data_IF_353322571458
#
_entry.id   IF_353322571458
#
_cell.length_a   1.000
_cell.length_b   1.000
_cell.length_c   1.000
_cell.angle_alpha   90.00
_cell.angle_beta   90.00
_cell.angle_gamma   90.00
#
_symmetry.space_group_name_H-M   'P 1'
#
loop_
_entity.id
_entity.type
_entity.pdbx_description
1 polymer ?
#
# COMPACT_ATOMS: atom_id res chain seq x y z
N UNK A 1 -7.29 2.99 -7.74
CA UNK A 1 -8.00 1.98 -7.77
C UNK A 1 -8.63 2.13 -6.19
N UNK A 2 -7.72 1.83 -5.47
CA UNK A 2 -8.39 1.53 -3.98
C UNK A 2 -9.35 2.56 -3.16
N UNK A 3 -9.50 3.85 -3.86
CA UNK A 3 -10.85 4.07 -3.59
C UNK A 3 -11.94 4.34 -4.33
N UNK A 4 -12.04 2.83 -5.29
CA UNK A 4 -13.32 2.75 -5.79
C UNK A 4 -14.07 1.29 -4.97
N UNK A 5 -12.77 0.60 -4.41
CA UNK A 5 -13.60 -0.60 -3.67
C UNK A 5 -14.28 -0.18 -2.05
N UNK A 6 -14.08 1.14 -1.82
CA UNK A 6 -14.88 1.72 -0.32
C UNK A 6 -16.19 2.07 -0.87
N UNK A 7 -16.71 1.92 -2.18
CA UNK A 7 -17.88 2.80 -2.57
C UNK A 7 -18.75 1.64 -3.41
N UNK A 8 -18.23 0.30 -3.40
CA UNK A 8 -18.90 -0.58 -4.32
C UNK A 8 -20.36 -1.26 -3.29
N UNK A 9 -21.36 -1.14 -3.95
CA UNK A 9 -22.86 -2.10 -3.61
C UNK A 9 -22.41 -3.37 -3.44
N UNK A 10 -21.97 -4.23 -4.14
CA UNK A 10 -22.37 -5.91 -4.07
C UNK A 10 -21.21 -6.67 -3.71
N UNK A 11 -21.23 -7.86 -3.42
CA UNK A 11 -19.98 -8.43 -3.03
C UNK A 11 -19.09 -9.03 -4.38
N UNK A 12 -20.22 -8.92 -5.83
CA UNK A 12 -19.94 -9.60 -6.92
C UNK A 12 -18.60 -8.26 -7.10
N UNK A 13 -19.16 -7.03 -7.47
CA UNK A 13 -18.18 -5.96 -7.92
C UNK A 13 -16.87 -6.01 -6.92
N UNK A 14 -16.90 -5.91 -5.51
CA UNK A 14 -16.13 -6.17 -4.81
C UNK A 14 -14.70 -7.36 -5.19
N UNK A 15 -15.56 -8.50 -5.00
CA UNK A 15 -14.47 -9.67 -5.71
C UNK A 15 -13.48 -9.69 -7.05
N UNK A 16 -14.32 -8.83 -7.94
CA UNK A 16 -13.68 -8.05 -9.01
C UNK A 16 -12.73 -7.22 -8.99
N UNK A 17 -13.23 -6.20 -8.14
CA UNK A 17 -11.97 -5.55 -7.73
C UNK A 17 -10.50 -5.59 -7.02
N UNK A 18 -10.61 -6.45 -6.02
CA UNK A 18 -10.03 -7.55 -5.04
C UNK A 18 -9.03 -7.92 -6.12
N UNK A 19 -9.85 -8.54 -7.03
CA UNK A 19 -9.07 -9.94 -7.85
C UNK A 19 -8.03 -8.80 -8.82
N UNK A 20 -8.82 -7.41 -9.63
CA UNK A 20 -7.99 -6.59 -10.30
C UNK A 20 -6.83 -6.55 -9.68
N UNK A 21 -7.11 -6.05 -8.42
CA UNK A 21 -5.75 -5.41 -7.66
C UNK A 21 -5.09 -6.14 -7.41
N UNK A 22 -5.06 -7.54 -6.87
CA UNK A 22 -3.75 -8.39 -6.69
C UNK A 22 -3.42 -8.93 -8.07
N UNK A 23 -3.83 -9.05 -8.92
CA UNK A 23 -3.45 -9.68 -10.41
C UNK A 23 -2.58 -8.36 -11.15
N UNK A 24 -2.54 -6.98 -10.71
CA UNK A 24 -1.70 -6.30 -10.74
C UNK A 24 -0.21 -6.30 -9.97
N UNK A 25 -0.20 -6.45 -8.86
CA UNK A 25 0.45 -6.49 -7.63
C UNK A 25 1.31 -8.00 -8.42
N UNK A 26 1.09 -9.14 -8.60
CA UNK A 26 1.40 -10.15 -8.80
C UNK A 26 2.15 -9.82 -10.30
N UNK A 27 1.83 -9.38 -11.27
CA UNK A 27 2.40 -8.74 -12.74
C UNK A 27 3.17 -7.73 -12.10
N UNK A 28 3.58 -6.77 -11.20
CA UNK A 28 4.50 -5.60 -10.90
C UNK A 28 5.62 -6.76 -10.05
N UNK A 29 5.13 -7.93 -9.33
CA UNK A 29 6.41 -8.45 -8.39
C UNK A 29 7.25 -9.92 -9.76
N UNK A 30 6.23 -9.73 -10.83
CA UNK A 30 7.13 -10.68 -12.01
C UNK A 30 7.57 -9.43 -12.92
N UNK A 31 7.54 -8.64 -13.37
CA UNK A 31 8.43 -7.77 -14.03
C UNK A 31 9.50 -7.03 -12.98
N UNK A 32 9.46 -7.10 -11.52
CA UNK A 32 10.59 -6.70 -10.68
C UNK A 32 11.32 -7.69 -10.86
N UNK A 33 11.15 -8.92 -10.85
CA UNK A 33 12.24 -9.89 -10.68
C UNK A 33 13.14 -9.56 -11.94
N UNK A 34 12.97 -9.00 -13.25
CA UNK A 34 13.71 -9.18 -14.23
C UNK A 34 14.46 -7.13 -14.17
N UNK A 35 14.13 -6.80 -13.61
CA UNK A 35 14.72 -5.18 -13.52
C UNK A 35 14.47 -4.40 -11.89
N UNK A 36 15.30 -3.55 -12.32
CA UNK A 36 15.50 -2.86 -10.87
C UNK A 36 13.95 -1.51 -10.87
N UNK A 37 13.19 -1.22 -11.47
CA UNK A 37 12.67 0.04 -12.16
C UNK A 37 11.23 -0.59 -12.67
N UNK A 38 9.89 -0.08 -12.28
CA UNK A 38 8.82 -0.41 -13.70
C UNK A 38 8.80 -0.05 -14.97
N UNK A 39 10.49 0.36 -15.72
CA UNK A 39 10.76 1.51 -16.67
C UNK A 39 12.44 0.48 -16.91
N UNK A 40 12.49 -0.15 -16.51
CA UNK A 40 13.79 -0.78 -16.63
C UNK A 40 14.87 -0.27 -15.42
N UNK A 41 15.91 0.89 -15.95
CA UNK A 41 17.09 0.76 -14.70
C UNK A 41 17.20 2.29 -14.10
N UNK A 42 15.99 3.38 -15.08
CA UNK A 42 15.89 4.16 -14.14
C UNK A 42 14.35 4.26 -13.41
N UNK A 43 15.06 5.36 -12.25
CA UNK A 43 13.59 5.89 -11.67
C UNK A 43 12.74 6.65 -12.69
N UNK A 44 11.54 6.57 -12.46
CA UNK A 44 10.70 7.60 -13.45
C UNK A 44 9.36 8.07 -12.13
N UNK A 45 8.23 8.57 -12.61
CA UNK A 45 6.97 9.09 -12.24
C UNK A 45 6.24 7.93 -11.79
N UNK A 46 6.14 6.86 -12.53
CA UNK A 46 5.52 5.41 -12.37
C UNK A 46 5.82 5.13 -10.65
N UNK A 47 7.28 4.85 -10.40
CA UNK A 47 7.63 4.14 -9.47
C UNK A 47 7.64 4.99 -8.33
N UNK A 48 7.23 6.41 -7.91
CA UNK A 48 6.44 7.04 -7.25
C UNK A 48 5.30 6.96 -6.72
N UNK A 49 4.73 6.97 -7.71
CA UNK A 49 3.02 6.62 -7.86
C UNK A 49 2.91 5.28 -6.99
N UNK A 50 3.79 4.09 -7.48
CA UNK A 50 3.27 3.04 -7.15
C UNK A 50 3.99 2.53 -5.99
N UNK A 51 4.78 3.36 -5.18
CA UNK A 51 5.81 3.46 -4.37
C UNK A 51 4.27 4.06 -2.70
N UNK A 52 3.73 5.26 -3.32
CA UNK A 52 2.71 5.56 -2.54
C UNK A 52 1.51 4.78 -2.29
N UNK A 53 1.21 3.91 -3.37
CA UNK A 53 -0.05 2.67 -3.77
C UNK A 53 0.52 1.85 -2.64
N UNK A 54 2.21 1.19 -2.59
CA UNK A 54 2.34 -0.08 -2.06
C UNK A 54 2.20 0.37 -0.68
N UNK A 55 2.99 1.77 -0.11
CA UNK A 55 3.01 1.95 1.07
C UNK A 55 1.40 2.37 2.05
N UNK A 56 0.88 2.78 1.14
CA UNK A 56 -0.62 2.84 1.70
C UNK A 56 -1.53 1.52 1.96
N UNK A 57 -1.14 0.40 1.17
CA UNK A 57 -1.86 -0.73 0.79
C UNK A 57 -1.38 -1.54 2.26
N UNK A 58 0.09 -1.53 2.33
CA UNK A 58 0.44 -1.84 3.61
C UNK A 58 -0.03 -1.67 4.93
N UNK A 59 -0.06 -0.25 5.21
CA UNK A 59 -0.63 0.47 6.23
C UNK A 59 -1.98 0.58 6.57
N UNK A 60 -2.73 0.62 5.60
CA UNK A 60 -3.93 1.14 5.68
C UNK A 60 -4.66 -0.05 4.50
N UNK A 61 -5.28 -0.22 3.79
CA UNK A 61 -5.99 -0.35 2.52
C UNK A 61 -6.03 -2.03 2.87
N UNK A 62 -4.65 -2.88 3.28
CA UNK A 62 -5.28 -3.93 3.48
C UNK A 62 -6.11 -3.94 4.71
N UNK A 63 -6.53 -3.17 5.52
CA UNK A 63 -6.96 -3.33 6.88
C UNK A 63 -8.77 -2.59 6.57
N UNK A 64 -8.75 -1.48 6.02
CA UNK A 64 -9.90 -1.24 6.11
C UNK A 64 -10.62 -0.95 4.82
N UNK A 65 -10.04 -1.66 3.63
CA UNK A 65 -10.51 -1.62 2.50
C UNK A 65 -10.84 -3.40 2.80
N UNK A 66 -10.81 -4.18 3.69
CA UNK A 66 -10.26 -5.62 3.59
C UNK A 66 -9.42 -6.21 2.25
N UNK A 67 -8.78 -5.19 1.79
CA UNK A 67 -7.10 -5.96 0.88
C UNK A 67 -6.54 -7.29 1.59
N UNK A 68 -7.52 -7.93 1.98
CA UNK A 68 -6.40 -8.96 2.99
C UNK A 68 -6.73 -10.39 2.03
N UNK A 69 -6.65 -10.57 1.03
CA UNK A 69 -6.00 -12.28 0.04
C UNK A 69 -4.67 -12.48 0.45
N UNK A 70 -3.82 -11.35 0.04
CA UNK A 70 -1.82 -11.32 0.37
C UNK A 70 -1.93 -9.89 1.02
N UNK A 71 -0.77 -10.15 1.86
CA UNK A 71 0.52 -9.04 2.05
C UNK A 71 1.02 -8.99 1.04
N UNK A 72 1.85 -7.31 0.88
CA UNK A 72 2.71 -6.76 0.44
C UNK A 72 3.82 -7.73 0.19
N UNK A 73 4.26 -8.60 1.74
CA UNK A 73 5.63 -9.09 1.69
C UNK A 73 5.79 -10.59 1.33
N UNK A 74 4.37 -10.71 0.93
CA UNK A 74 3.98 -12.34 -0.17
C UNK A 74 4.31 -12.03 -1.73
N UNK A 75 4.74 -11.09 -2.05
CA UNK A 75 5.35 -10.97 -3.86
C UNK A 75 6.98 -9.83 -3.14
N UNK A 76 7.82 -11.17 -3.32
CA UNK A 76 9.34 -10.68 -2.68
C UNK A 76 10.26 -9.53 -3.67
N UNK A 77 9.91 -9.45 -4.87
CA UNK A 77 10.61 -9.15 -5.87
C UNK A 77 9.58 -7.50 -5.73
N UNK A 78 8.53 -7.17 -5.36
CA UNK A 78 7.60 -6.00 -5.69
C UNK A 78 8.13 -5.75 -3.71
N UNK A 79 7.92 -6.40 -2.72
CA UNK A 79 8.51 -6.09 -1.89
C UNK A 79 10.00 -5.47 -1.61
N UNK A 80 11.26 -6.22 -1.96
CA UNK A 80 12.22 -5.74 -2.02
C UNK A 80 12.53 -4.60 -2.71
N UNK A 81 11.96 -4.30 -4.17
CA UNK A 81 11.11 -3.24 -4.77
C UNK A 81 11.40 -1.59 -3.49
N UNK A 82 10.09 -1.50 -3.23
CA UNK A 82 9.16 -1.25 -1.99
C UNK A 82 10.26 -0.68 -1.20
N UNK A 83 10.68 -1.80 -0.46
CA UNK A 83 11.89 -1.31 0.55
C UNK A 83 13.24 -0.24 -0.19
N UNK A 84 13.68 -0.51 -1.15
CA UNK A 84 14.78 -0.17 -1.91
C UNK A 84 14.39 1.35 -2.15
N UNK A 85 13.22 1.92 -2.54
CA UNK A 85 12.47 2.90 -2.65
C UNK A 85 12.08 3.84 -1.23
N UNK A 86 12.01 3.09 -0.36
CA UNK A 86 11.99 4.16 0.98
C UNK A 86 13.55 3.73 1.21
N UNK A 87 14.39 3.60 1.32
CA UNK A 87 15.38 3.99 1.91
C UNK A 87 15.86 4.80 0.69
N UNK A 88 15.92 5.22 -0.19
CA UNK A 88 15.71 6.69 -1.14
C UNK A 88 15.60 7.96 -0.19
N UNK A 89 16.51 8.91 0.48
CA UNK A 89 16.39 9.62 1.14
C UNK A 89 15.36 10.66 0.84
N UNK A 90 15.34 11.31 -0.72
CA UNK A 90 13.65 11.41 -1.14
C UNK A 90 12.66 11.14 -0.54
N UNK A 91 12.58 9.31 -0.59
CA UNK A 91 11.16 8.97 -0.16
C UNK A 91 11.08 9.09 1.40
N UNK A 92 12.09 8.35 2.29
CA UNK A 92 12.66 8.40 2.93
C UNK A 92 12.13 9.49 4.05
N UNK A 93 12.43 10.69 3.95
CA UNK A 93 11.90 12.35 4.64
C UNK A 93 10.62 12.37 4.81
N UNK A 94 10.26 12.09 3.18
CA UNK A 94 8.66 12.39 3.30
C UNK A 94 7.50 11.37 3.50
N UNK A 95 7.90 10.00 4.31
CA UNK A 95 7.35 9.51 4.10
C UNK A 95 7.00 9.46 6.36
N UNK A 96 5.60 9.74 6.62
CA UNK A 96 5.37 9.93 7.80
C UNK A 96 4.38 8.54 8.37
N UNK A 97 4.48 7.61 8.45
CA UNK A 97 3.27 6.90 9.02
C UNK A 97 2.72 7.20 9.60
N UNK A 98 2.68 7.49 10.78
CA UNK A 98 1.62 7.80 11.63
C UNK A 98 0.98 8.93 11.07
N UNK A 99 1.52 9.82 10.34
CA UNK A 99 0.17 10.81 9.62
C UNK A 99 -0.68 10.63 8.76
N UNK A 100 0.28 9.23 8.45
CA UNK A 100 -0.52 8.59 7.20
C UNK A 100 -2.05 7.75 7.79
N UNK A 101 -1.50 6.70 8.40
CA UNK A 101 -2.12 6.47 9.63
C UNK A 101 -3.46 7.29 10.12
N UNK A 102 -2.83 8.52 10.46
CA UNK A 102 -4.38 9.52 11.38
C UNK A 102 -5.56 10.05 9.74
N UNK A 103 -4.26 10.31 8.66
CA UNK A 103 -5.37 10.99 7.91
C UNK A 103 -6.66 9.97 7.35
N UNK A 104 -5.91 8.54 7.31
CA UNK A 104 -7.58 7.31 7.15
C UNK A 104 -8.04 6.90 8.36
N UNK A 105 -7.97 7.36 9.53
CA UNK A 105 -8.56 6.53 10.40
C UNK A 105 -9.05 7.91 11.26
N UNK A 106 -8.16 9.04 11.35
CA UNK A 106 -8.86 10.13 12.40
C UNK A 106 -8.73 11.42 11.54
N UNK A 107 -9.53 11.48 10.66
CA UNK A 107 -9.87 12.58 9.50
C UNK A 107 -9.88 14.08 10.35
N UNK A 108 -10.20 14.05 11.61
CA UNK A 108 -10.30 15.45 12.28
C UNK A 108 -10.28 14.63 14.04
N UNK A 109 -10.78 16.02 14.63
CA UNK A 109 -10.02 16.25 15.97
C UNK A 109 -11.39 15.55 17.40
N UNK A 110 -12.23 15.13 16.72
CA UNK A 110 -13.06 14.17 17.07
C UNK A 110 -12.71 13.30 18.30
N UNK A 111 -13.07 12.81 19.21
CA UNK A 111 -12.67 12.06 20.41
C UNK A 111 -12.36 10.42 19.83
N UNK A 112 -11.65 9.40 19.76
CA UNK A 112 -11.95 8.00 19.24
C UNK A 112 -12.66 7.34 20.04
N UNK A 113 -13.65 7.25 19.83
CA UNK A 113 -15.09 7.16 20.37
C UNK A 113 -15.85 5.52 19.45
N UNK A 114 -15.37 5.71 18.21
CA UNK A 114 -15.93 4.47 17.16
C UNK A 114 -14.72 3.40 17.36
N UNK A 115 -14.84 2.25 16.78
CA UNK A 115 -13.96 0.98 16.20
C UNK A 115 -12.85 1.62 14.89
N UNK A 116 -14.19 2.42 14.32
CA UNK A 116 -13.49 2.86 12.56
C UNK A 116 -12.10 3.77 12.89
N UNK A 117 -12.37 4.52 14.30
CA UNK A 117 -11.18 5.51 14.05
C UNK A 117 -10.26 4.66 15.03
N UNK A 118 -9.87 3.54 15.11
CA UNK A 118 -8.72 3.03 16.14
C UNK A 118 -7.85 2.52 15.01
N UNK A 119 -6.73 3.06 14.73
CA UNK A 119 -5.49 2.42 14.38
C UNK A 119 -5.24 1.58 14.58
N UNK A 120 -4.98 0.33 13.86
CA UNK A 120 -4.46 -1.44 14.02
C UNK A 120 -3.01 -0.83 14.31
N UNK A 121 -2.50 -2.23 15.15
CA UNK A 121 -1.31 -2.02 15.47
C UNK A 121 -0.53 -2.91 14.56
N UNK A 122 0.47 -2.06 13.93
CA UNK A 122 1.13 -2.68 12.45
C UNK A 122 2.71 -3.15 13.03
N UNK A 123 3.54 -4.02 12.64
CA UNK A 123 4.73 -4.10 12.68
C UNK A 123 5.12 -3.06 11.10
N UNK A 124 5.98 -1.99 11.87
CA UNK A 124 6.13 -0.88 10.88
C UNK A 124 8.00 -1.10 10.56
N UNK A 125 8.89 -1.72 11.57
CA UNK A 125 9.49 -1.81 11.82
C UNK A 125 10.44 -2.86 10.21
N UNK A 126 9.20 -3.28 9.67
CA UNK A 126 9.40 -4.37 8.51
C UNK A 126 10.23 -3.75 7.47
N UNK A 127 9.88 -2.56 7.22
CA UNK A 127 9.93 -1.10 6.08
C UNK A 127 11.17 -0.31 6.68
N UNK A 128 11.61 -0.67 7.73
CA UNK A 128 12.72 0.48 8.21
C UNK A 128 14.12 -0.39 8.18
N UNK A 129 14.08 -1.93 8.14
CA UNK A 129 14.94 -3.08 8.28
C UNK A 129 15.41 -3.68 6.97
#
# INVERSE_FOLDING_TARGET
>A
MPGKITTVKSQAEYEKLVQIFFDHLAKFDQVLRQQKYLWGDKLTQLDVRLYVTLLRFDLVYYYQNKLSLHRLTDYPALWAYAKRLAQIPAFKNYTDFEDIKKHFYQQDDRPITTFERVIPLLDEQKWLS
#
